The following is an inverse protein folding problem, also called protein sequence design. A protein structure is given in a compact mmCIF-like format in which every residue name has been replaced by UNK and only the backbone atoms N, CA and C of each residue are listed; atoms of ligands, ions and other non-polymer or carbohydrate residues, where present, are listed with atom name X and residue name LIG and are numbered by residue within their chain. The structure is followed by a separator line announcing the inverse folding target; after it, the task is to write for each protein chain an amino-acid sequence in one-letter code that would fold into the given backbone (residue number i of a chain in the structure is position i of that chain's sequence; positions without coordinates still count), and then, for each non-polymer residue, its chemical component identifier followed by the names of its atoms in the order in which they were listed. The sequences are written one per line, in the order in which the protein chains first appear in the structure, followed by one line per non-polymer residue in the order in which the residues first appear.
data_IF_797141485589
#
_entry.id   IF_797141485589
#
_cell.length_a   1.000
_cell.length_b   1.000
_cell.length_c   1.000
_cell.angle_alpha   90.00
_cell.angle_beta   90.00
_cell.angle_gamma   90.00
#
_symmetry.space_group_name_H-M   'P 1'
#
loop_
_entity.id
_entity.type
_entity.pdbx_description
1 polymer ?
#
# COMPACT_ATOMS: atom_id res chain seq x y z
N UNK A 1 2.00 -26.27 -8.15
CA UNK A 1 2.29 -24.56 -7.67
C UNK A 1 3.44 -24.71 -6.90
N UNK A 2 4.12 -23.23 -7.86
CA UNK A 2 5.34 -22.80 -7.45
C UNK A 2 5.43 -22.10 -5.77
N UNK A 3 5.83 -22.68 -5.15
CA UNK A 3 5.50 -22.64 -3.69
C UNK A 3 6.28 -20.90 -3.90
N UNK A 4 5.40 -19.91 -2.55
CA UNK A 4 5.46 -18.42 -2.66
C UNK A 4 6.79 -17.97 -1.70
N UNK A 5 7.23 -17.07 -2.92
CA UNK A 5 8.85 -16.64 -2.41
C UNK A 5 8.75 -16.01 -0.62
N UNK A 6 7.31 -15.80 -0.11
CA UNK A 6 7.39 -14.74 0.65
C UNK A 6 6.44 -15.44 1.91
N UNK A 7 5.97 -15.44 2.88
CA UNK A 7 4.64 -16.17 3.55
C UNK A 7 4.16 -14.81 4.49
N UNK A 8 2.91 -15.18 4.90
CA UNK A 8 2.04 -14.04 5.20
C UNK A 8 2.80 -13.17 6.56
N UNK A 9 2.89 -12.61 6.70
CA UNK A 9 3.76 -11.68 8.19
C UNK A 9 5.49 -11.28 7.70
N UNK A 10 5.99 -11.67 6.36
CA UNK A 10 7.01 -11.26 6.35
C UNK A 10 7.27 -9.73 5.76
N UNK A 11 8.53 -9.21 6.51
CA UNK A 11 8.52 -7.69 6.52
C UNK A 11 9.42 -7.63 5.65
N UNK A 12 9.27 -6.94 4.50
CA UNK A 12 10.14 -6.26 3.13
C UNK A 12 10.46 -5.10 3.83
N UNK A 13 12.16 -5.08 2.87
CA UNK A 13 12.38 -3.57 3.17
C UNK A 13 12.78 -3.36 2.01
N UNK A 14 12.06 -1.74 1.27
CA UNK A 14 11.98 -1.61 0.05
C UNK A 14 12.40 -0.70 0.16
N UNK A 15 13.86 -0.33 -1.18
CA UNK A 15 14.56 0.60 -1.22
C UNK A 15 13.69 1.82 -1.64
N UNK A 16 13.91 2.86 -1.41
CA UNK A 16 13.13 4.25 -1.82
C UNK A 16 13.88 4.73 -2.92
N UNK A 17 13.48 5.46 -3.78
CA UNK A 17 14.20 6.62 -4.59
C UNK A 17 14.90 7.67 -4.27
N UNK A 18 15.53 8.20 -4.57
CA UNK A 18 15.90 9.69 -4.33
C UNK A 18 16.91 9.92 -3.02
N UNK A 19 17.39 8.83 -2.77
CA UNK A 19 18.22 8.55 -1.33
C UNK A 19 17.74 8.36 -0.45
N UNK A 20 16.12 8.48 -0.63
CA UNK A 20 15.41 8.23 0.55
C UNK A 20 16.00 7.26 1.91
N UNK A 21 16.48 5.94 1.60
CA UNK A 21 17.13 4.86 2.07
C UNK A 21 15.97 4.11 1.92
N UNK A 22 15.34 3.20 3.30
CA UNK A 22 14.38 2.55 3.21
C UNK A 22 13.27 2.20 3.70
N UNK A 23 12.27 1.86 3.06
CA UNK A 23 10.65 1.86 3.77
C UNK A 23 10.57 0.49 4.10
N UNK A 24 9.82 0.56 5.24
CA UNK A 24 9.31 -1.02 5.72
C UNK A 24 7.99 -1.90 5.75
N UNK A 25 7.42 -2.80 5.29
CA UNK A 25 6.18 -3.46 4.65
C UNK A 25 6.18 -4.65 5.27
N UNK A 26 4.76 -4.94 5.61
CA UNK A 26 4.26 -6.40 5.67
C UNK A 26 3.90 -6.99 5.06
N UNK A 27 4.07 -8.12 4.47
CA UNK A 27 2.79 -8.72 3.33
C UNK A 27 2.43 -9.51 3.77
N UNK A 28 1.18 -9.77 2.82
CA UNK A 28 -0.26 -10.71 3.20
C UNK A 28 -0.21 -11.34 2.36
N UNK A 29 -0.04 -12.91 1.94
CA UNK A 29 -0.94 -13.82 1.11
C UNK A 29 -1.91 -13.84 0.70
N UNK A 30 -2.46 -12.84 -0.10
CA UNK A 30 -4.10 -12.62 0.04
C UNK A 30 -5.14 -14.27 -0.63
N UNK A 31 -4.44 -15.12 -1.48
CA UNK A 31 -4.98 -16.42 -1.90
C UNK A 31 -5.12 -17.24 -1.17
N UNK A 32 -3.78 -16.92 0.34
CA UNK A 32 -4.31 -17.91 1.51
C UNK A 32 -5.04 -17.18 2.65
N UNK A 33 -5.61 -15.95 2.53
CA UNK A 33 -6.35 -15.62 3.16
C UNK A 33 -8.06 -15.75 2.22
N UNK A 34 -8.16 -15.50 1.26
CA UNK A 34 -9.05 -15.36 0.43
C UNK A 34 -8.99 -15.93 -1.08
N UNK A 35 -9.24 -17.48 -0.78
CA UNK A 35 -9.43 -18.04 -2.54
C UNK A 35 -9.63 -17.44 -3.62
N UNK A 36 -10.41 -16.84 -3.62
CA UNK A 36 -11.70 -15.65 -4.23
C UNK A 36 -10.55 -14.85 -4.67
N UNK A 37 -9.37 -13.79 -3.99
CA UNK A 37 -8.87 -12.83 -4.35
C UNK A 37 -8.55 -12.76 -5.60
N UNK A 38 -8.79 -12.08 -6.25
CA UNK A 38 -8.33 -11.03 -7.66
C UNK A 38 -6.93 -11.04 -7.87
N UNK A 39 -6.70 -10.43 -6.78
CA UNK A 39 -5.05 -9.80 -6.45
C UNK A 39 -3.94 -10.66 -5.65
N UNK A 40 -2.68 -11.56 -5.97
CA UNK A 40 -1.98 -12.03 -4.78
C UNK A 40 -1.24 -11.59 -3.63
N UNK A 41 -1.28 -10.26 -3.41
CA UNK A 41 -0.62 -10.27 -2.67
C UNK A 41 -1.39 -8.12 -2.28
N UNK A 42 -0.93 -8.20 -0.60
CA UNK A 42 -1.51 -7.04 -0.30
C UNK A 42 -0.37 -6.74 0.66
N UNK A 43 -0.29 -5.39 0.66
CA UNK A 43 1.10 -4.90 1.40
C UNK A 43 0.72 -3.79 2.49
N UNK A 44 1.20 -3.86 3.57
CA UNK A 44 1.07 -3.02 4.88
C UNK A 44 2.22 -1.80 5.11
N UNK A 45 2.36 -0.66 4.70
CA UNK A 45 3.13 0.03 4.35
C UNK A 45 2.99 0.97 6.27
N UNK A 46 5.03 0.20 6.81
CA UNK A 46 4.73 1.04 8.07
C UNK A 46 5.00 2.69 7.89
N UNK A 47 4.38 3.74 8.65
CA UNK A 47 5.00 5.47 9.09
C UNK A 47 6.46 5.46 9.49
N UNK A 48 7.01 4.46 8.92
CA UNK A 48 8.70 4.51 9.41
C UNK A 48 9.64 3.98 7.88
N UNK A 49 10.99 5.19 8.10
CA UNK A 49 12.14 5.03 7.23
C UNK A 49 13.06 4.94 7.62
N UNK A 50 14.25 4.43 7.43
CA UNK A 50 15.65 4.59 7.48
C UNK A 50 16.49 5.00 6.33
N UNK A 51 17.55 5.66 7.03
CA UNK A 51 18.74 5.69 5.95
C UNK A 51 19.65 4.26 5.27
N UNK A 52 19.54 3.58 6.49
CA UNK A 52 20.66 2.28 7.03
C UNK A 52 19.18 1.46 6.64
N UNK A 53 20.33 0.20 6.26
CA UNK A 53 19.40 -1.18 6.59
C UNK A 53 19.13 -1.92 7.72
N UNK A 54 17.77 -1.65 7.96
CA UNK A 54 17.59 -2.44 9.98
C UNK A 54 18.37 -4.00 9.93
N UNK A 55 18.50 -3.70 11.86
CA UNK A 55 18.73 -5.12 11.72
C UNK A 55 17.93 -5.86 13.25
N UNK A 56 16.87 -5.38 13.52
CA UNK A 56 15.60 -5.63 14.01
C UNK A 56 14.56 -5.02 13.92
N UNK A 57 13.37 -5.69 13.96
CA UNK A 57 12.68 -4.76 13.67
C UNK A 57 11.53 -4.82 14.64
N UNK A 58 10.81 -3.66 15.25
CA UNK A 58 10.11 -3.91 16.17
C UNK A 58 8.12 -3.53 15.68
N UNK A 59 7.20 -4.06 16.26
CA UNK A 59 5.57 -4.65 15.75
C UNK A 59 5.03 -3.02 15.75
N UNK A 60 5.56 -2.09 16.45
CA UNK A 60 4.37 -1.05 17.09
C UNK A 60 4.76 0.08 16.13
N UNK A 61 4.09 -0.30 14.86
CA UNK A 61 4.45 1.31 13.51
C UNK A 61 3.02 1.04 13.15
N UNK A 62 2.16 2.26 13.06
CA UNK A 62 1.28 2.57 12.39
C UNK A 62 1.51 2.42 10.87
N UNK A 63 0.30 2.52 10.25
CA UNK A 63 0.11 2.27 8.63
C UNK A 63 0.23 3.96 7.88
N UNK A 64 1.29 4.27 7.10
CA UNK A 64 1.49 5.48 6.47
C UNK A 64 -0.05 5.61 5.19
N UNK A 65 0.07 3.96 4.74
CA UNK A 65 -1.23 3.89 3.67
C UNK A 65 -2.20 2.85 3.82
N UNK A 66 -3.12 3.34 2.98
CA UNK A 66 -4.66 2.17 3.27
C UNK A 66 -3.53 0.96 2.60
N UNK A 67 -3.53 -0.18 3.15
CA UNK A 67 -2.67 -1.36 2.48
C UNK A 67 -3.14 -1.31 1.16
N UNK A 68 -2.54 -1.86 0.09
CA UNK A 68 -1.91 -1.26 -1.30
C UNK A 68 -1.88 -2.83 -1.95
N UNK A 69 -2.70 -2.76 -3.01
CA UNK A 69 -2.72 -4.90 -3.55
C UNK A 69 -1.76 -4.32 -4.32
N UNK A 70 -0.51 -5.41 -4.69
CA UNK A 70 0.84 -5.50 -4.98
C UNK A 70 0.71 -6.58 -6.31
N UNK A 71 0.91 -6.21 -7.29
CA UNK A 71 1.46 -6.74 -8.25
C UNK A 71 2.84 -7.47 -8.55
N UNK A 72 3.36 -8.59 -9.30
CA UNK A 72 5.11 -8.72 -9.33
C UNK A 72 5.85 -8.91 -8.35
N UNK A 73 5.24 -8.72 -6.71
CA UNK A 73 5.86 -9.35 -5.81
C UNK A 73 7.27 -10.48 -5.96
N UNK A 74 6.76 -11.43 -6.32
CA UNK A 74 7.37 -12.63 -6.79
C UNK A 74 9.10 -11.90 -7.42
N UNK A 75 8.73 -11.13 -8.29
CA UNK A 75 9.73 -11.01 -9.60
C UNK A 75 11.02 -9.56 -8.54
N UNK A 76 10.52 -8.70 -8.36
CA UNK A 76 11.06 -8.27 -7.19
C UNK A 76 12.08 -8.44 -5.83
N UNK A 77 11.37 -10.02 -5.28
CA UNK A 77 12.00 -10.42 -4.02
C UNK A 77 13.31 -11.47 -5.21
N UNK A 78 13.05 -12.12 -6.07
CA UNK A 78 13.70 -13.20 -7.18
C UNK A 78 15.14 -12.21 -7.58
N UNK A 79 15.15 -11.15 -7.92
CA UNK A 79 15.63 -10.09 -8.50
C UNK A 79 16.63 -9.51 -7.46
N UNK A 80 16.20 -9.67 -5.86
CA UNK A 80 17.00 -8.69 -4.97
C UNK A 80 16.58 -7.15 -4.69
N UNK A 81 15.77 -6.65 -5.40
CA UNK A 81 15.49 -5.82 -5.40
C UNK A 81 14.95 -4.98 -3.96
N UNK A 82 13.97 -5.91 -3.46
CA UNK A 82 13.57 -6.08 -2.05
C UNK A 82 13.84 -6.61 -1.83
N UNK A 83 14.29 -6.90 -0.10
CA UNK A 83 15.10 -7.75 0.89
C UNK A 83 14.08 -7.99 2.21
N UNK A 84 13.83 -9.46 2.25
CA UNK A 84 12.78 -10.20 3.76
C UNK A 84 13.89 -9.70 4.84
N UNK A 85 13.24 -8.84 5.73
CA UNK A 85 14.41 -8.60 6.39
C UNK A 85 14.14 -9.00 8.29
N UNK A 86 12.73 -9.68 8.43
CA UNK A 86 11.92 -9.88 9.22
C UNK A 86 10.89 -10.50 9.14
N UNK A 87 10.20 -11.14 10.01
CA UNK A 87 9.13 -11.35 10.26
C UNK A 87 7.93 -11.40 11.67
N UNK A 88 7.11 -10.43 10.62
CA UNK A 88 5.57 -10.08 12.29
C UNK A 88 4.83 -11.16 12.69
N UNK A 89 4.21 -11.14 13.55
CA UNK A 89 2.72 -11.98 13.79
C UNK A 89 1.58 -11.46 13.34
N UNK A 90 0.54 -11.53 12.69
CA UNK A 90 -0.56 -10.49 12.46
C UNK A 90 -1.27 -11.11 13.27
N UNK A 91 -2.58 -10.25 13.89
CA UNK A 91 -3.63 -10.58 14.62
C UNK A 91 -4.58 -10.54 13.09
N UNK A 92 -5.47 -10.73 13.72
CA UNK A 92 -6.94 -11.17 12.63
C UNK A 92 -7.38 -9.64 12.29
N UNK A 93 -7.26 -8.56 13.36
CA UNK A 93 -6.95 -7.16 12.35
C UNK A 93 -5.84 -6.89 11.80
N UNK A 94 -5.32 -7.55 11.16
CA UNK A 94 -3.96 -6.89 9.97
C UNK A 94 -4.58 -7.88 9.00
N UNK A 95 -5.31 -8.73 8.88
CA UNK A 95 -5.82 -9.34 7.65
C UNK A 95 -7.17 -9.16 7.31
N UNK A 96 -7.90 -7.97 7.83
CA UNK A 96 -8.77 -7.55 7.05
C UNK A 96 -8.36 -6.46 6.00
N UNK A 97 -8.85 -6.95 4.68
CA UNK A 97 -9.20 -5.97 3.38
C UNK A 97 -9.57 -4.77 3.51
N UNK A 98 -9.21 -3.65 2.57
CA UNK A 98 -10.16 -2.54 3.05
C UNK A 98 -10.75 -2.81 1.66
N UNK A 99 -11.92 -1.75 1.91
CA UNK A 99 -12.83 -1.24 0.84
C UNK A 99 -11.67 -0.31 0.03
N UNK A 100 -11.90 -0.55 -2.23
CA UNK A 100 -11.21 0.44 -2.21
C UNK A 100 -12.14 2.01 -2.99
N UNK A 101 -11.54 2.67 -3.70
CA UNK A 101 -12.69 3.23 -4.60
C UNK A 101 -12.12 3.24 -6.32
N UNK A 102 -13.12 3.06 -6.99
CA UNK A 102 -12.57 2.80 -8.49
C UNK A 102 -14.22 3.93 -9.16
N UNK A 103 -12.62 4.67 -10.58
CA UNK A 103 -13.28 5.41 -10.99
C UNK A 103 -14.27 4.66 -12.67
N UNK A 104 -15.04 4.62 -13.51
CA UNK A 104 -15.51 3.85 -14.31
C UNK A 104 -16.33 5.17 -15.19
N UNK A 105 -15.47 5.76 -15.82
CA UNK A 105 -15.87 6.36 -16.84
C UNK A 105 -16.68 7.65 -16.14
N UNK A 106 -16.17 8.07 -15.24
CA UNK A 106 -16.44 9.43 -14.30
C UNK A 106 -17.78 9.02 -13.12
N UNK A 107 -17.98 7.64 -13.02
CA UNK A 107 -19.05 7.19 -12.43
C UNK A 107 -18.05 6.61 -10.98
N UNK A 108 -18.77 7.11 -9.45
CA UNK A 108 -17.60 6.54 -8.70
C UNK A 108 -18.08 5.39 -7.95
N UNK A 109 -17.45 4.36 -7.78
CA UNK A 109 -17.90 2.89 -6.69
C UNK A 109 -17.11 2.74 -5.73
N UNK A 110 -17.58 2.31 -4.84
CA UNK A 110 -16.77 1.61 -3.78
C UNK A 110 -16.61 0.01 -3.60
N UNK A 111 -15.43 -0.23 -3.46
CA UNK A 111 -15.88 -2.21 -3.84
C UNK A 111 -14.99 -2.67 -2.49
N UNK A 112 -16.29 -3.40 -1.66
CA UNK A 112 -15.92 -3.86 -0.52
C UNK A 112 -14.52 -5.49 -0.48
N UNK A 113 -13.66 -5.21 0.18
CA UNK A 113 -12.70 -5.93 0.26
C UNK A 113 -12.08 -6.55 -0.79
N UNK A 114 -11.96 -5.90 -2.11
CA UNK A 114 -11.20 -5.71 -2.80
C UNK A 114 -11.98 -6.30 -4.00
N UNK A 115 -12.88 -6.96 -3.55
CA UNK A 115 -13.86 -8.25 -4.61
C UNK A 115 -14.48 -7.24 -5.33
N UNK A 116 -14.36 -6.99 -6.70
CA UNK A 116 -15.31 -6.14 -8.02
C UNK A 116 -16.31 -6.38 -8.09
N UNK A 117 -16.98 -7.80 -7.42
CA UNK A 117 -18.14 -8.27 -7.87
C UNK A 117 -19.38 -7.36 -6.99
N UNK A 118 -18.60 -6.56 -5.52
CA UNK A 118 -19.24 -6.02 -4.47
C UNK A 118 -19.61 -4.61 -4.97
N UNK A 119 -18.81 -4.41 -6.05
CA UNK A 119 -18.92 -3.03 -6.97
C UNK A 119 -20.22 -2.32 -6.64
N UNK A 120 -20.45 -0.84 -5.85
CA UNK A 120 -21.42 0.05 -5.45
C UNK A 120 -21.42 1.10 -5.89
N UNK A 121 -22.24 1.67 -6.86
CA UNK A 121 -22.10 3.14 -7.25
C UNK A 121 -22.32 4.12 -5.98
N UNK A 122 -21.30 5.31 -5.94
CA UNK A 122 -21.27 5.91 -4.54
C UNK A 122 -21.40 7.40 -5.25
N UNK A 123 -20.68 8.73 -4.30
CA UNK A 123 -20.45 9.83 -4.74
C UNK A 123 -19.09 9.63 -4.16
N UNK A 124 -17.91 10.25 -5.21
CA UNK A 124 -16.43 11.24 -4.32
C UNK A 124 -16.34 11.11 -2.76
N UNK A 125 -17.11 12.24 -2.29
CA UNK A 125 -17.19 12.20 -1.10
C UNK A 125 -16.79 10.81 0.11
N UNK A 126 -17.97 9.86 -0.58
CA UNK A 126 -18.11 8.45 0.12
C UNK A 126 -16.47 7.79 -0.04
N UNK A 127 -15.64 7.77 -0.84
CA UNK A 127 -14.52 7.20 -1.32
C UNK A 127 -13.17 7.71 -1.23
N UNK A 128 -13.39 9.07 -0.82
CA UNK A 128 -11.99 9.89 -1.59
C UNK A 128 -10.93 9.75 -0.19
N UNK A 129 -11.24 9.45 1.01
CA UNK A 129 -10.30 8.53 1.67
C UNK A 129 -9.87 7.48 1.50
N UNK A 130 -10.43 6.57 0.42
CA UNK A 130 -9.45 5.09 0.58
C UNK A 130 -8.69 5.08 -1.00
N UNK A 131 -8.14 3.88 -1.15
CA UNK A 131 -7.22 3.71 -2.10
C UNK A 131 -7.90 3.32 -3.26
N UNK A 132 -7.16 3.72 -4.38
CA UNK A 132 -7.63 3.20 -5.97
C UNK A 132 -7.89 1.59 -6.16
N UNK A 133 -8.88 0.78 -6.64
CA UNK A 133 -8.72 0.04 -6.87
C UNK A 133 -7.51 -0.79 -8.06
N UNK A 134 -6.56 -1.50 -7.82
CA UNK A 134 -5.72 -1.61 -8.64
C UNK A 134 -4.27 -2.18 -8.22
N UNK A 135 -4.05 -3.24 -8.80
CA UNK A 135 -2.32 -3.59 -8.24
C UNK A 135 -1.20 -2.64 -8.58
N UNK A 136 -0.76 -2.48 -8.12
CA UNK A 136 0.26 -1.47 -8.04
C UNK A 136 1.71 -2.14 -8.49
N UNK A 137 2.33 -2.18 -9.87
CA UNK A 137 3.60 -2.64 -9.75
C UNK A 137 4.73 -2.67 -8.85
N UNK A 138 5.18 -3.32 -8.06
CA UNK A 138 6.19 -3.76 -7.23
C UNK A 138 7.01 -2.80 -7.05
N UNK A 139 7.54 -2.61 -8.71
CA UNK A 139 8.89 -1.81 -9.38
C UNK A 139 8.41 -0.15 -8.60
N UNK A 140 7.23 0.05 -9.39
CA UNK A 140 6.91 1.50 -9.00
C UNK A 140 6.10 2.24 -8.04
N UNK A 141 6.17 1.02 -6.94
CA UNK A 141 5.02 1.31 -5.90
C UNK A 141 6.00 2.07 -4.59
N UNK A 142 7.37 2.11 -5.03
CA UNK A 142 8.54 2.40 -3.86
C UNK A 142 8.16 3.71 -4.10
N UNK A 143 7.82 4.75 -5.25
CA UNK A 143 7.59 6.48 -5.69
C UNK A 143 6.57 6.55 -4.66
N UNK A 144 5.18 6.09 -4.51
CA UNK A 144 3.92 5.85 -4.09
C UNK A 144 4.34 6.05 -2.31
N UNK A 145 5.35 4.79 -1.64
CA UNK A 145 5.66 4.85 -0.39
C UNK A 145 6.70 5.93 -0.23
N UNK A 146 7.30 6.32 -0.70
CA UNK A 146 8.26 7.43 -0.53
C UNK A 146 7.50 8.78 -0.86
N UNK A 147 6.52 9.62 -1.48
CA UNK A 147 6.05 10.25 -1.31
C UNK A 147 4.49 10.44 0.00
N UNK A 148 4.11 9.15 0.54
CA UNK A 148 3.42 9.21 1.27
C UNK A 148 4.41 9.77 3.03
N UNK A 149 5.75 8.79 2.48
CA UNK A 149 6.37 9.28 3.75
C UNK A 149 6.60 10.80 3.88
N UNK A 150 7.11 11.45 2.92
CA UNK A 150 7.34 12.83 2.49
C UNK A 150 6.63 13.55 3.08
N UNK A 151 5.23 13.01 2.63
CA UNK A 151 4.37 14.47 3.19
C UNK A 151 3.84 14.02 4.44
N UNK A 152 4.09 12.96 5.04
CA UNK A 152 3.83 12.43 6.30
C UNK A 152 4.78 13.29 7.49
N UNK A 153 6.06 13.41 7.14
CA UNK A 153 7.16 14.12 7.51
C UNK A 153 7.02 15.73 7.55
N UNK A 154 6.26 16.46 6.72
CA UNK A 154 5.98 17.98 6.46
C UNK A 154 6.49 18.04 5.58
N UNK A 155 7.70 17.25 4.53
CA UNK A 155 8.35 17.75 3.57
C UNK A 155 7.93 17.66 2.09
N UNK A 156 8.55 19.15 1.37
CA UNK A 156 8.08 19.02 0.24
C UNK A 156 8.40 18.08 -0.81
N UNK A 157 7.05 16.92 -1.58
CA UNK A 157 7.56 16.12 -2.42
C UNK A 157 8.18 16.88 -3.58
N UNK A 158 8.11 17.90 -4.01
CA UNK A 158 8.59 18.36 -4.96
C UNK A 158 10.29 18.87 -5.09
N UNK A 159 11.08 18.76 -3.82
CA UNK A 159 12.04 18.90 -3.49
C UNK A 159 12.86 17.82 -3.90
N UNK A 160 12.19 16.40 -4.31
CA UNK A 160 12.51 14.66 -4.38
C UNK A 160 12.37 14.25 -5.65
N UNK A 161 10.92 14.91 -6.17
CA UNK A 161 10.56 14.50 -7.39
C UNK A 161 10.57 15.27 -8.43
N UNK A 162 10.56 14.92 -9.69
CA UNK A 162 10.34 16.04 -10.78
C UNK A 162 8.63 15.96 -10.81
N UNK A 163 7.95 14.99 -10.57
CA UNK A 163 6.22 14.98 -11.00
C UNK A 163 6.44 15.34 -12.76
N UNK A 164 7.71 14.57 -13.57
CA UNK A 164 7.03 14.77 -15.06
C UNK A 164 6.99 13.24 -15.53
N UNK A 165 6.63 12.20 -14.67
CA UNK A 165 6.45 10.87 -15.23
C UNK A 165 4.53 10.76 -15.03
N UNK A 166 4.26 10.10 -15.86
CA UNK A 166 2.68 10.11 -15.58
C UNK A 166 2.57 8.91 -14.36
N UNK A 167 3.42 8.28 -13.59
CA UNK A 167 3.10 7.85 -12.27
C UNK A 167 3.34 8.35 -11.26
N UNK A 168 4.54 9.19 -11.28
CA UNK A 168 4.65 10.19 -10.04
C UNK A 168 3.60 11.07 -9.77
N UNK A 169 3.02 11.78 -11.54
CA UNK A 169 2.08 12.93 -11.13
C UNK A 169 0.42 12.07 -10.83
N UNK A 170 0.36 10.83 -10.95
CA UNK A 170 -0.43 9.85 -10.83
C UNK A 170 -0.70 9.48 -8.80
N UNK A 171 0.19 9.20 -8.73
CA UNK A 171 1.10 8.87 -6.97
C UNK A 171 0.79 10.17 -6.27
N UNK A 172 1.07 11.30 -6.96
CA UNK A 172 1.40 12.54 -6.07
C UNK A 172 0.07 12.92 -6.07
N UNK A 173 -1.02 12.97 -6.75
CA UNK A 173 -2.35 13.57 -6.58
C UNK A 173 -3.20 12.59 -5.43
N UNK A 174 -3.17 11.18 -6.04
CA UNK A 174 -3.72 10.34 -4.96
C UNK A 174 -2.94 10.74 -3.38
N UNK A 175 -1.75 10.75 -3.00
CA UNK A 175 -0.77 10.85 -1.92
C UNK A 175 -1.59 12.42 -1.25
N UNK A 176 -2.02 13.37 -2.33
CA UNK A 176 -2.25 15.02 -1.72
C UNK A 176 -3.95 14.81 -1.18
N UNK A 177 -4.57 14.61 -2.12
CA UNK A 177 -6.16 13.87 -1.85
C UNK A 177 -6.53 13.14 -0.14
N UNK A 178 -5.88 11.71 -0.35
CA UNK A 178 -6.13 10.46 0.48
C UNK A 178 -5.11 11.15 1.71
N UNK A 179 -5.75 11.36 2.98
CA UNK A 179 -5.12 11.43 4.43
C UNK A 179 -4.64 10.55 4.72
N UNK A 180 -3.23 10.59 5.15
CA UNK A 180 -2.25 9.71 5.88
C UNK A 180 -3.05 8.39 6.65
N UNK A 181 -2.71 7.25 6.33
CA UNK A 181 -4.05 6.14 7.15
C UNK A 181 -4.54 6.30 8.39
N UNK A 182 -3.21 6.74 9.14
CA UNK A 182 -3.23 6.42 10.65
C UNK A 182 -3.82 7.47 11.49
N UNK A 183 -3.79 8.62 10.45
CA UNK A 183 -4.54 10.16 10.63
C UNK A 183 -5.94 9.80 10.41
N UNK A 184 -6.32 8.94 9.81
CA UNK A 184 -7.99 9.01 9.61
C UNK A 184 -8.73 8.41 10.88
N UNK A 185 -9.86 8.62 10.83
CA UNK A 185 -10.72 8.12 11.95
C UNK A 185 -11.27 6.69 12.29
N UNK A 186 -11.52 6.30 13.09
CA UNK A 186 -11.38 4.76 12.74
C UNK A 186 -12.87 4.28 12.14
N UNK A 187 -13.77 5.10 12.13
CA UNK A 187 -15.05 5.03 11.72
C UNK A 187 -15.45 4.41 10.12
N UNK A 188 -14.20 5.30 9.89
CA UNK A 188 -14.03 5.73 7.99
C UNK A 188 -12.54 4.74 7.64
N UNK A 189 -11.67 4.29 8.66
CA UNK A 189 -10.54 3.60 8.70
C UNK A 189 -10.60 2.23 7.51
N UNK A 190 -10.23 2.26 5.96
CA UNK A 190 -10.62 1.10 5.19
C UNK A 190 -11.67 0.93 4.74
N UNK A 191 -12.71 1.57 5.28
CA UNK A 191 -14.18 1.23 4.77
C UNK A 191 -15.05 2.35 4.04
N UNK A 192 -15.78 2.04 3.44
CA UNK A 192 -16.60 3.42 2.75
C UNK A 192 -17.56 4.36 3.87
N UNK A 193 -17.91 5.21 3.14
CA UNK A 193 -19.14 5.78 3.87
C UNK A 193 -20.07 5.45 3.32
N UNK A 194 -21.48 4.92 4.34
CA UNK A 194 -22.76 4.44 3.84
C UNK A 194 -23.54 5.94 3.96
#
# INVERSE_FOLDING_TARGET
MEKSIFITGDVFQIPLPSNLGFAYATGIDLISVNESSNYPTLLRVFNFRSLEKMKTFSTDFDLVLCPLLIAGIHQVLKKKKWDIVGKIELKQEDLRIPDYKKNDLGIWYYVSDSDISTKKATNFNNVKHLETLGAIGAEIVNTKIAMALLKDEEKKISDYFKLDSYFERHFYEDIIEIPTYYKQSDEIKGKALR
#
